data_IF_761936433367
#
_entry.id   IF_761936433367
#
_cell.length_a   1.000
_cell.length_b   1.000
_cell.length_c   1.000
_cell.angle_alpha   90.00
_cell.angle_beta   90.00
_cell.angle_gamma   90.00
#
_symmetry.space_group_name_H-M   'P 1'
#
loop_
_entity.id
_entity.type
_entity.pdbx_description
1 polymer ?
#
# COMPACT_ATOMS: atom_id res chain seq x y z
N UNK A 1 -6.47 -11.70 12.77
CA UNK A 1 -7.20 -10.31 12.73
C UNK A 1 -6.82 -9.68 11.57
N UNK A 2 -8.17 -9.64 10.02
CA UNK A 2 -8.21 -8.86 8.97
C UNK A 2 -8.74 -7.74 9.42
N UNK A 3 -7.35 -6.65 9.50
CA UNK A 3 -8.02 -5.13 9.18
C UNK A 3 -8.62 -4.90 8.11
N UNK A 4 -9.68 -3.68 8.44
CA UNK A 4 -10.51 -4.05 7.35
C UNK A 4 -9.98 -2.68 6.73
N UNK A 5 -10.28 -2.51 5.08
CA UNK A 5 -10.13 -1.08 4.57
C UNK A 5 -10.08 0.07 5.21
N UNK A 6 -11.48 -0.10 6.02
CA UNK A 6 -12.09 1.20 6.43
C UNK A 6 -10.97 1.32 7.99
N UNK A 7 -10.33 1.03 8.51
CA UNK A 7 -9.56 1.57 9.78
C UNK A 7 -8.11 2.09 8.84
N UNK A 8 -7.93 1.58 7.77
CA UNK A 8 -6.54 2.61 7.07
C UNK A 8 -7.52 3.30 6.55
N UNK A 9 -8.40 3.66 5.74
CA UNK A 9 -8.73 4.57 5.13
C UNK A 9 -9.07 5.66 6.39
N UNK A 10 -9.77 4.99 7.41
CA UNK A 10 -9.67 6.20 8.58
C UNK A 10 -8.14 6.56 9.00
N UNK A 11 -7.08 6.00 8.86
CA UNK A 11 -5.49 5.98 9.38
C UNK A 11 -5.44 7.48 8.35
N UNK A 12 -6.27 7.11 7.02
CA UNK A 12 -5.54 7.96 5.58
C UNK A 12 -5.86 9.85 5.90
N UNK A 13 -7.58 9.52 6.62
CA UNK A 13 -7.98 10.90 7.26
C UNK A 13 -7.97 11.46 8.19
N UNK A 14 -6.86 10.79 8.76
CA UNK A 14 -6.23 11.54 9.79
C UNK A 14 -4.57 11.71 9.79
N UNK A 15 -3.99 11.41 8.86
CA UNK A 15 -2.62 11.54 8.11
C UNK A 15 -2.69 10.57 7.12
N UNK A 16 -3.09 11.52 5.60
CA UNK A 16 -3.09 11.30 4.05
C UNK A 16 -1.76 11.28 4.09
N UNK A 17 -0.27 11.39 4.52
CA UNK A 17 0.71 10.78 4.15
C UNK A 17 1.13 9.72 5.10
N UNK A 18 0.68 8.94 5.79
CA UNK A 18 0.82 7.85 6.57
C UNK A 18 1.34 6.42 5.35
N UNK A 19 2.66 6.62 5.27
CA UNK A 19 2.89 5.26 4.61
C UNK A 19 2.82 4.18 5.21
N UNK A 20 2.61 4.14 6.64
CA UNK A 20 2.34 2.76 7.01
C UNK A 20 0.62 1.64 6.83
N UNK A 21 -0.13 2.97 6.95
CA UNK A 21 -1.57 3.17 6.06
C UNK A 21 -1.75 3.25 4.55
N UNK A 22 -1.04 3.72 3.76
CA UNK A 22 -0.80 2.86 2.29
C UNK A 22 -0.47 1.80 2.17
N UNK A 23 0.74 1.42 2.89
CA UNK A 23 1.20 0.24 2.94
C UNK A 23 0.58 -1.35 3.20
N UNK A 24 -0.23 -0.46 4.29
CA UNK A 24 -1.42 -2.11 4.84
C UNK A 24 -2.37 -2.17 3.71
N UNK A 25 -2.94 -0.65 2.92
CA UNK A 25 -3.77 -0.71 1.81
C UNK A 25 -3.35 -1.38 0.86
N UNK A 26 -2.07 -1.44 0.46
CA UNK A 26 -1.94 -2.02 -1.08
C UNK A 26 -1.57 -3.79 -0.46
N UNK A 27 -1.23 -3.94 0.30
CA UNK A 27 -1.48 -5.78 1.21
C UNK A 27 -3.24 -5.66 0.97
N UNK A 28 -3.66 -5.12 1.17
CA UNK A 28 -5.30 -5.66 1.90
C UNK A 28 -5.81 -5.68 0.04
N UNK A 29 -5.74 -4.74 -0.92
CA UNK A 29 -5.96 -4.98 -2.18
C UNK A 29 -5.64 -5.82 -2.88
N UNK A 30 -4.00 -6.64 -2.56
CA UNK A 30 -3.56 -7.65 -3.03
C UNK A 30 -4.16 -8.70 -2.66
N UNK A 31 -4.53 -8.88 -1.31
CA UNK A 31 -5.19 -10.53 -0.65
C UNK A 31 -6.38 -10.07 -1.19
N UNK A 32 -7.22 -9.27 -2.04
CA UNK A 32 -8.84 -9.22 -2.64
C UNK A 32 -8.77 -9.61 -3.49
N UNK A 33 -7.47 -9.25 -4.35
CA UNK A 33 -7.17 -9.28 -5.85
C UNK A 33 -7.79 -8.10 -6.53
N UNK A 34 -7.67 -7.28 -6.18
CA UNK A 34 -8.20 -5.44 -6.13
C UNK A 34 -6.61 -5.13 -7.12
N UNK A 35 -6.53 -5.63 -7.77
CA UNK A 35 -4.48 -5.30 -8.49
C UNK A 35 -4.80 -3.89 -8.88
N UNK A 36 -5.40 -3.28 -9.82
CA UNK A 36 -5.32 -1.77 -9.79
C UNK A 36 -5.37 -1.42 -8.92
N UNK A 37 -6.29 -1.53 -7.55
CA UNK A 37 -5.84 -0.44 -6.54
C UNK A 37 -4.51 -0.89 -5.86
N UNK A 38 -4.20 -2.17 -5.73
CA UNK A 38 -3.17 -2.29 -4.59
C UNK A 38 -1.94 -1.90 -5.80
N UNK A 39 -1.62 -1.87 -7.23
CA UNK A 39 -0.85 -1.09 -7.75
C UNK A 39 -0.85 0.41 -7.25
N UNK A 40 -1.83 1.38 -7.45
CA UNK A 40 -2.31 2.57 -6.99
C UNK A 40 -1.15 2.82 -5.53
N UNK A 41 -1.52 1.95 -4.97
CA UNK A 41 -1.20 1.86 -3.45
C UNK A 41 0.08 1.65 -2.97
N UNK A 42 1.36 0.91 -4.11
CA UNK A 42 2.55 0.82 -3.88
C UNK A 42 2.95 1.51 -4.37
N UNK A 43 2.69 2.12 -5.54
CA UNK A 43 3.25 3.23 -5.97
C UNK A 43 3.29 4.60 -5.00
N UNK A 44 2.04 5.06 -4.33
CA UNK A 44 1.98 5.84 -3.54
C UNK A 44 2.86 5.92 -1.95
N UNK A 45 3.07 4.23 -1.88
CA UNK A 45 3.60 4.34 -0.49
C UNK A 45 5.30 4.09 -0.80
N UNK A 46 5.77 4.03 -2.10
CA UNK A 46 7.34 4.09 -2.81
C UNK A 46 7.47 5.89 -2.79
N UNK A 47 6.33 6.43 -3.07
CA UNK A 47 6.01 7.83 -3.27
C UNK A 47 6.51 8.70 -1.53
N UNK A 48 6.16 8.12 -1.02
CA UNK A 48 5.98 8.80 0.86
C UNK A 48 7.41 8.07 1.31
N UNK A 49 7.59 7.12 1.15
CA UNK A 49 8.81 6.44 1.99
C UNK A 49 9.68 5.13 0.84
N UNK A 50 10.60 6.20 0.30
CA UNK A 50 11.26 5.47 -0.87
C UNK A 50 12.59 4.59 -0.27
N UNK A 51 12.79 4.75 1.12
CA UNK A 51 14.21 4.40 1.30
C UNK A 51 13.52 3.78 2.58
N UNK A 52 12.38 3.57 2.71
CA UNK A 52 12.04 2.65 4.16
C UNK A 52 13.22 1.05 4.13
N UNK A 53 13.05 0.36 5.49
CA UNK A 53 13.42 -1.00 5.06
C UNK A 53 12.23 -2.04 4.22
N UNK A 54 10.96 -1.30 4.23
CA UNK A 54 10.36 -1.95 3.10
C UNK A 54 10.45 -1.94 1.54
N UNK A 55 10.70 -0.62 1.13
CA UNK A 55 10.45 -0.02 -0.25
C UNK A 55 11.21 -0.82 -0.81
N UNK A 56 11.98 -2.06 -0.87
CA UNK A 56 12.63 -3.43 -1.77
C UNK A 56 11.30 -3.97 -2.27
N UNK A 57 10.58 -4.45 -1.00
CA UNK A 57 9.29 -5.11 -1.16
C UNK A 57 8.22 -4.51 -2.06
N UNK A 58 7.87 -3.19 -1.99
CA UNK A 58 7.30 -2.16 -2.50
C UNK A 58 7.48 -2.14 -3.72
N UNK A 59 8.93 -1.92 -4.25
CA UNK A 59 9.37 -2.26 -5.97
C UNK A 59 8.94 -3.63 -6.44
N UNK A 60 9.39 -4.52 -5.81
CA UNK A 60 8.79 -5.96 -6.13
C UNK A 60 7.69 -6.46 -6.43
N UNK A 61 7.00 -5.91 -5.47
CA UNK A 61 5.18 -6.21 -5.91
C UNK A 61 4.63 -4.98 -6.93
N UNK A 62 5.32 -4.17 -6.94
CA UNK A 62 5.25 -3.58 -8.27
C UNK A 62 4.99 -3.55 -9.54
N UNK A 63 6.44 -4.38 -9.72
CA UNK A 63 6.97 -4.92 -10.37
C UNK A 63 6.55 -6.24 -10.98
N UNK A 64 5.69 -6.92 -10.28
CA UNK A 64 4.90 -7.91 -10.36
C UNK A 64 3.68 -7.84 -11.53
N UNK A 65 3.24 -6.23 -10.44
CA UNK A 65 1.89 -6.03 -11.70
C UNK A 65 2.29 -5.37 -12.94
N UNK A 66 3.45 -5.07 -13.50
CA UNK A 66 3.31 -4.19 -14.52
C UNK A 66 3.73 -5.58 -15.78
N UNK A 67 3.52 -6.78 -15.98
CA UNK A 67 4.05 -8.19 -16.39
C UNK A 67 2.56 -8.56 -17.10
#
# INVERSE_FOLDING_TARGET
MRKAPGEFQHALELDPASAAAVFNLAIFYERTGAVAEAESQWKRYLELDPNSPWAMEGRSRLQGFSR
#
